data_IF_470000987803
#
_entry.id   IF_470000987803
#
_cell.length_a   1.000
_cell.length_b   1.000
_cell.length_c   1.000
_cell.angle_alpha   90.00
_cell.angle_beta   90.00
_cell.angle_gamma   90.00
#
_symmetry.space_group_name_H-M   'P 1'
#
loop_
_entity.id
_entity.type
_entity.pdbx_description
1 polymer ?
#
# COMPACT_ATOMS: atom_id res chain seq x y z
N UNK A 1 1.09 8.38 -19.81
CA UNK A 1 0.39 8.89 -18.79
C UNK A 1 1.92 8.70 -17.30
N UNK A 2 1.41 9.68 -16.43
CA UNK A 2 2.70 9.66 -15.75
C UNK A 2 1.53 9.35 -14.65
N UNK A 3 2.44 9.12 -13.51
CA UNK A 3 1.62 8.69 -12.47
C UNK A 3 1.18 10.41 -11.71
N UNK A 4 -0.14 10.14 -11.11
CA UNK A 4 -0.45 11.57 -10.74
C UNK A 4 0.19 12.02 -9.28
N UNK A 5 0.49 13.48 -9.07
CA UNK A 5 1.17 13.62 -8.56
C UNK A 5 0.15 13.85 -6.55
N UNK A 6 -0.29 12.89 -6.02
CA UNK A 6 -1.25 12.89 -5.27
C UNK A 6 -0.88 11.69 -4.12
N UNK A 7 -1.03 12.03 -3.05
CA UNK A 7 -0.50 11.22 -1.70
C UNK A 7 -2.01 10.58 -1.03
N UNK A 8 -1.91 9.35 -0.79
CA UNK A 8 -3.03 8.77 -0.14
C UNK A 8 -2.59 7.73 0.95
N UNK A 9 -3.36 8.38 2.25
CA UNK A 9 -3.33 7.84 3.62
C UNK A 9 -4.37 7.15 3.99
N UNK A 10 -4.30 6.29 4.85
CA UNK A 10 -5.68 6.17 5.57
C UNK A 10 -5.45 5.86 7.18
N UNK A 11 -6.46 6.17 8.00
CA UNK A 11 -6.60 5.97 9.14
C UNK A 11 -8.32 6.13 9.98
N UNK A 12 -8.41 5.22 10.82
CA UNK A 12 -9.27 5.46 11.31
C UNK A 12 -10.38 6.69 11.78
N UNK A 13 -9.40 7.91 11.89
CA UNK A 13 -9.98 8.65 12.47
C UNK A 13 -8.73 9.84 12.18
N UNK A 14 -8.93 11.42 12.48
CA UNK A 14 -8.40 12.45 12.72
C UNK A 14 -7.17 12.53 14.08
N UNK A 15 -7.73 11.55 14.90
CA UNK A 15 -6.95 11.51 16.00
C UNK A 15 -5.58 10.47 15.94
N UNK A 16 -4.66 11.04 15.47
CA UNK A 16 -3.59 10.22 14.87
C UNK A 16 -2.22 10.26 16.16
N UNK A 17 -1.92 9.14 16.19
CA UNK A 17 -0.07 8.82 17.22
C UNK A 17 0.68 9.45 16.49
N UNK A 18 1.39 10.09 18.05
CA UNK A 18 2.70 10.72 17.41
C UNK A 18 3.41 10.85 16.25
N UNK A 19 3.94 8.98 16.57
CA UNK A 19 4.98 8.51 15.19
C UNK A 19 4.17 8.89 13.94
N UNK A 20 2.70 8.92 14.05
CA UNK A 20 1.87 8.85 12.88
C UNK A 20 1.78 10.23 12.22
N UNK A 21 1.95 10.86 13.14
CA UNK A 21 1.81 12.51 12.78
C UNK A 21 2.89 12.88 12.60
N UNK A 22 4.45 12.49 12.81
CA UNK A 22 5.89 12.83 12.24
C UNK A 22 6.02 11.65 10.80
N UNK A 23 5.01 10.79 10.62
CA UNK A 23 5.74 10.36 9.24
C UNK A 23 4.65 10.99 8.13
N UNK A 24 3.15 11.37 8.68
CA UNK A 24 2.32 12.64 7.95
C UNK A 24 2.98 13.94 7.58
N UNK A 25 3.77 14.19 8.54
CA UNK A 25 4.41 15.72 8.43
C UNK A 25 5.61 15.49 7.45
N UNK A 26 6.34 14.69 7.36
CA UNK A 26 7.30 14.22 6.71
C UNK A 26 7.23 13.88 5.19
N UNK A 27 6.32 12.97 4.71
CA UNK A 27 5.59 13.06 3.46
C UNK A 27 4.95 14.03 3.22
N UNK A 28 4.72 14.98 3.80
CA UNK A 28 4.04 16.29 3.41
C UNK A 28 4.85 17.51 2.40
N UNK A 29 6.01 17.53 3.57
CA UNK A 29 7.04 18.15 3.82
C UNK A 29 8.05 18.02 2.54
N UNK A 30 8.03 16.70 1.81
CA UNK A 30 8.94 16.31 1.24
C UNK A 30 8.03 16.17 -0.23
N UNK A 31 6.89 16.61 -0.65
CA UNK A 31 6.01 16.73 -1.19
C UNK A 31 5.20 17.82 -1.66
N UNK A 32 5.50 18.71 -1.62
CA UNK A 32 4.58 20.34 -1.11
C UNK A 32 3.77 20.30 -2.15
N UNK A 33 4.32 20.16 -3.68
CA UNK A 33 3.10 20.30 -4.76
C UNK A 33 2.44 18.85 -5.12
N UNK A 34 2.41 18.18 -4.52
CA UNK A 34 1.38 17.03 -4.48
C UNK A 34 0.23 17.20 -3.88
N UNK A 35 -1.26 16.79 -4.19
CA UNK A 35 -2.25 17.16 -3.28
C UNK A 35 -2.40 15.54 -2.24
N UNK A 36 -2.55 15.96 -1.40
CA UNK A 36 -2.60 14.78 0.10
C UNK A 36 -3.87 14.85 0.01
N UNK A 37 -4.58 13.97 -0.02
CA UNK A 37 -5.32 13.00 0.09
C UNK A 37 -5.68 11.95 1.96
N UNK A 38 -6.06 12.06 2.67
CA UNK A 38 -6.48 11.69 3.89
C UNK A 38 -7.43 11.34 4.18
N UNK A 39 -7.79 9.23 4.18
CA UNK A 39 -9.33 8.86 4.49
C UNK A 39 -9.44 8.32 6.16
N UNK A 40 -10.37 8.62 6.33
CA UNK A 40 -11.19 8.37 7.80
C UNK A 40 -11.73 6.76 7.16
N UNK A 41 -12.36 5.82 8.24
CA UNK A 41 -13.14 5.08 7.97
C UNK A 41 -14.27 5.36 7.48
N UNK A 42 -15.03 6.41 7.70
CA UNK A 42 -16.47 6.95 7.81
C UNK A 42 -15.89 7.45 6.29
N UNK A 43 -15.07 8.04 5.57
CA UNK A 43 -14.26 8.30 4.25
C UNK A 43 -13.77 7.40 3.26
N UNK A 44 -13.85 6.23 3.96
CA UNK A 44 -13.60 5.15 2.97
C UNK A 44 -15.05 4.76 2.87
N UNK A 45 -16.03 4.62 3.64
CA UNK A 45 -17.13 3.48 3.12
C UNK A 45 -17.94 4.65 2.67
N UNK A 46 -17.79 6.31 2.70
CA UNK A 46 -18.64 7.12 2.13
C UNK A 46 -18.36 6.67 0.67
N UNK A 47 -16.64 6.66 0.87
CA UNK A 47 -16.29 6.89 -1.08
C UNK A 47 -16.26 5.35 -1.47
N UNK A 48 -16.46 4.38 -0.82
CA UNK A 48 -16.59 3.23 -1.34
C UNK A 48 -18.44 2.94 -1.80
N UNK A 49 -19.17 3.49 -1.41
CA UNK A 49 -20.55 3.19 -1.69
C UNK A 49 -20.78 4.40 -2.94
N UNK A 50 -20.22 5.13 -2.76
CA UNK A 50 -20.25 6.29 -3.96
C UNK A 50 -20.29 6.12 -5.20
N UNK A 51 -18.34 5.41 -5.07
CA UNK A 51 -17.70 5.51 -6.07
C UNK A 51 -17.56 4.00 -6.58
N UNK A 52 -17.57 3.02 -5.53
CA UNK A 52 -17.70 1.70 -5.91
C UNK A 52 -19.03 0.64 -5.87
N UNK A 53 -20.14 1.39 -6.25
CA UNK A 53 -20.99 0.82 -5.59
C UNK A 53 -21.68 -0.60 -6.10
N UNK A 54 -20.82 -0.76 -6.88
CA UNK A 54 -21.02 -2.62 -7.57
C UNK A 54 -19.91 -3.31 -6.41
N UNK A 55 -19.25 -2.52 -5.84
CA UNK A 55 -18.38 -3.57 -5.08
C UNK A 55 -18.53 -3.53 -3.47
N UNK A 56 -19.59 -2.47 -3.28
CA UNK A 56 -19.87 -1.82 -1.56
C UNK A 56 -20.45 -3.21 -0.71
N UNK A 57 -21.55 -4.22 -1.32
CA UNK A 57 -21.82 -5.01 -0.58
C UNK A 57 -20.83 -6.06 -0.34
N UNK A 58 -20.30 -6.55 -0.77
CA UNK A 58 -19.25 -7.14 -0.76
C UNK A 58 -17.72 -7.08 -0.08
N UNK A 59 -17.49 -5.62 -0.13
CA UNK A 59 -16.48 -4.48 0.70
C UNK A 59 -17.13 -4.38 2.03
N UNK A 60 -18.38 -4.16 2.52
CA UNK A 60 -18.45 -4.38 4.04
C UNK A 60 -18.90 -5.56 4.55
N UNK A 61 -18.71 -7.29 4.04
CA UNK A 61 -18.73 -8.22 3.93
C UNK A 61 -17.43 -8.18 4.28
N UNK A 62 -16.51 -8.06 4.17
CA UNK A 62 -14.95 -8.25 4.52
C UNK A 62 -14.97 -8.15 6.11
N UNK A 63 -14.32 -9.41 6.67
CA UNK A 63 -14.47 -9.60 8.36
C UNK A 63 -13.60 -8.95 8.84
N UNK A 64 -12.54 -8.04 8.81
CA UNK A 64 -11.46 -7.53 9.50
C UNK A 64 -11.68 -5.97 8.72
N UNK A 65 -11.42 -5.05 9.23
CA UNK A 65 -11.27 -3.61 9.12
C UNK A 65 -10.15 -3.87 8.34
N UNK A 66 -8.84 -4.20 8.24
CA UNK A 66 -7.52 -4.01 7.43
C UNK A 66 -7.69 -4.95 6.07
N UNK A 67 -8.66 -5.71 6.20
CA UNK A 67 -8.99 -6.25 4.39
C UNK A 67 -9.84 -5.15 3.98
N UNK A 68 -10.98 -4.32 4.78
CA UNK A 68 -11.43 -3.41 3.93
C UNK A 68 -10.21 -2.49 3.57
N UNK A 69 -9.32 -1.82 4.22
CA UNK A 69 -7.88 -0.73 4.02
C UNK A 69 -7.55 -1.73 3.11
N UNK A 70 -7.00 -2.90 2.62
CA UNK A 70 -6.28 -3.45 2.06
C UNK A 70 -7.09 -3.59 0.56
N UNK A 71 -8.17 -3.46 0.17
CA UNK A 71 -8.97 -3.78 -0.33
C UNK A 71 -8.90 -2.02 -1.02
N UNK A 72 -10.02 -1.01 0.17
CA UNK A 72 -9.54 0.63 -0.70
C UNK A 72 -8.42 0.97 -1.48
N UNK A 73 -7.06 0.50 -0.79
CA UNK A 73 -5.61 1.23 -0.77
C UNK A 73 -5.98 0.63 -2.75
N UNK A 74 -6.30 -0.75 -3.35
CA UNK A 74 -6.72 -0.87 -4.63
C UNK A 74 -7.43 0.04 -5.60
N UNK A 75 -8.87 0.40 -4.58
CA UNK A 75 -9.45 0.91 -5.06
C UNK A 75 -9.05 2.66 -5.94
N UNK A 76 -7.86 2.84 -4.86
CA UNK A 76 -7.35 4.45 -4.80
C UNK A 76 -6.80 4.28 -6.02
N UNK A 77 -5.85 3.09 -6.34
CA UNK A 77 -5.03 2.92 -7.04
C UNK A 77 -5.61 2.87 -8.76
N UNK A 78 -6.53 2.02 -8.63
CA UNK A 78 -7.34 2.27 -9.95
C UNK A 78 -7.98 3.77 -9.98
N UNK A 79 -8.94 4.04 -9.34
CA UNK A 79 -9.24 5.14 -9.95
C UNK A 79 -8.91 6.60 -10.17
N UNK A 80 -7.70 6.80 -9.19
CA UNK A 80 -6.87 8.25 -8.77
C UNK A 80 -5.51 7.96 -9.57
N UNK A 81 -5.01 6.75 -9.14
CA UNK A 81 -3.63 6.33 -9.29
C UNK A 81 -3.11 7.36 -8.10
N UNK A 82 -1.62 8.13 -8.31
CA UNK A 82 -0.64 8.13 -7.30
C UNK A 82 -0.14 7.83 -6.19
N UNK A 83 0.17 8.37 -4.98
CA UNK A 83 1.38 7.52 -4.16
C UNK A 83 0.35 6.95 -3.41
N UNK A 84 0.03 5.46 -2.77
CA UNK A 84 -0.22 5.04 -1.57
C UNK A 84 0.46 4.68 -0.81
N UNK A 85 0.88 5.54 0.84
CA UNK A 85 1.31 4.98 1.80
C UNK A 85 0.47 4.98 3.00
N UNK A 86 1.24 3.73 3.72
CA UNK A 86 0.99 3.42 5.33
C UNK A 86 1.38 4.65 6.00
N UNK A 87 0.27 4.88 7.33
CA UNK A 87 0.79 5.99 8.15
C UNK A 87 2.09 5.69 8.71
N UNK A 88 2.57 4.36 8.99
CA UNK A 88 3.65 4.16 9.70
C UNK A 88 4.73 3.90 8.49
N UNK A 89 4.69 4.62 7.65
CA UNK A 89 5.91 5.14 6.39
C UNK A 89 6.74 6.10 6.68
N UNK A 90 7.91 5.66 7.05
CA UNK A 90 8.54 7.03 7.26
C UNK A 90 9.42 7.14 6.25
N UNK A 91 9.09 8.50 4.90
CA UNK A 91 9.85 8.77 4.00
C UNK A 91 11.10 10.02 4.26
N UNK A 92 12.25 9.30 3.27
CA UNK A 92 13.12 9.91 3.39
C UNK A 92 14.01 11.00 2.38
N UNK A 93 13.04 10.85 1.70
CA UNK A 93 13.30 11.93 0.36
C UNK A 93 12.13 11.90 -1.04
N UNK A 94 11.40 13.16 -1.70
CA UNK A 94 10.74 13.09 -2.08
C UNK A 94 10.23 11.09 -3.29
N UNK A 95 9.66 11.14 -3.59
CA UNK A 95 9.07 10.08 -4.50
C UNK A 95 9.11 10.76 -6.24
N UNK A 96 9.99 10.23 -7.25
CA UNK A 96 10.54 10.62 -8.18
C UNK A 96 10.18 9.75 -9.15
N UNK A 97 9.55 8.42 -8.97
CA UNK A 97 9.34 7.53 -10.47
C UNK A 97 7.93 7.86 -11.02
N UNK A 98 7.69 9.27 -11.12
CA UNK A 98 5.75 9.35 -11.91
C UNK A 98 6.56 9.15 -12.88
N UNK A 99 7.43 8.69 -13.54
CA UNK A 99 7.19 8.26 -15.74
C UNK A 99 7.40 7.03 -15.70
N UNK A 100 6.81 5.93 -14.53
CA UNK A 100 6.37 4.64 -14.20
C UNK A 100 4.72 4.31 -14.21
N UNK A 101 4.91 2.98 -14.80
CA UNK A 101 2.94 3.23 -15.12
C UNK A 101 2.75 2.30 -13.42
N UNK A 102 3.63 1.16 -13.01
CA UNK A 102 3.01 0.73 -11.88
C UNK A 102 4.76 0.82 -10.77
N UNK A 103 4.44 1.28 -9.84
CA UNK A 103 5.73 0.89 -8.77
C UNK A 103 5.67 0.25 -7.94
N UNK A 104 5.47 -1.32 -7.36
CA UNK A 104 5.13 -1.71 -5.75
C UNK A 104 6.64 -2.16 -5.90
N UNK A 105 7.48 -1.65 -4.73
CA UNK A 105 8.01 -2.40 -4.20
C UNK A 105 8.49 -3.62 -3.70
N UNK A 106 9.91 -4.87 -3.83
CA UNK A 106 9.99 -5.47 -2.98
C UNK A 106 10.16 -5.30 -1.40
N UNK A 107 9.33 -6.23 -0.92
CA UNK A 107 9.83 -6.19 0.95
C UNK A 107 10.13 -7.03 1.50
N UNK A 108 11.05 -8.00 0.42
CA UNK A 108 11.80 -9.17 0.85
C UNK A 108 13.13 -9.36 -0.16
N UNK A 109 14.24 -9.76 0.22
CA UNK A 109 15.56 -9.66 -0.85
C UNK A 109 14.98 -10.81 -1.69
N UNK A 110 15.34 -10.78 -3.35
CA UNK A 110 15.36 -11.28 -4.06
C UNK A 110 15.86 -13.35 -3.87
N UNK A 111 15.83 -14.39 -4.31
CA UNK A 111 15.96 -15.81 -3.84
C UNK A 111 17.45 -16.02 -4.90
N UNK A 112 17.71 -16.75 -4.11
CA UNK A 112 19.47 -17.34 -5.08
C UNK A 112 19.04 -17.54 -6.36
N UNK A 113 18.15 -17.94 -7.46
CA UNK A 113 17.93 -17.71 -9.10
C UNK A 113 17.73 -15.69 -9.19
N UNK A 114 18.07 -14.82 -8.55
CA UNK A 114 17.57 -13.71 -8.61
C UNK A 114 16.28 -13.36 -8.83
N UNK A 115 14.96 -14.25 -8.26
CA UNK A 115 13.88 -13.71 -8.33
C UNK A 115 13.00 -13.04 -7.37
N UNK A 116 11.87 -12.65 -7.72
CA UNK A 116 11.11 -11.74 -6.53
C UNK A 116 10.35 -12.22 -5.72
N UNK A 117 10.39 -12.48 -4.28
CA UNK A 117 9.52 -13.64 -3.69
C UNK A 117 8.64 -13.06 -3.27
N UNK A 118 8.44 -11.55 -3.17
CA UNK A 118 7.40 -10.86 -2.51
C UNK A 118 7.25 -9.81 -2.69
N UNK A 119 5.92 -9.01 -2.58
CA UNK A 119 5.65 -7.64 -3.16
C UNK A 119 5.17 -7.00 -1.54
N UNK A 120 5.60 -5.70 -1.63
CA UNK A 120 5.05 -4.86 -0.71
C UNK A 120 3.42 -4.26 -0.69
N UNK A 121 2.72 -4.07 0.59
CA UNK A 121 1.33 -3.34 0.00
C UNK A 121 1.43 -2.11 1.17
N UNK A 122 2.29 -1.77 2.00
CA UNK A 122 2.38 -0.34 2.46
C UNK A 122 2.76 1.19 2.14
N UNK A 123 3.29 0.57 0.68
CA UNK A 123 3.67 1.65 -0.22
C UNK A 123 3.96 1.33 -1.53
N UNK A 124 3.27 1.87 -2.36
CA UNK A 124 2.91 1.64 -3.92
C UNK A 124 2.91 2.80 -4.92
N UNK A 125 2.83 3.06 -6.31
CA UNK A 125 2.20 4.61 -6.60
C UNK A 125 1.93 3.81 -8.14
N UNK A 126 0.71 4.47 -9.12
CA UNK A 126 0.33 3.95 -9.97
C UNK A 126 -0.27 4.64 -11.19
N UNK A 127 -0.56 4.91 -12.09
CA UNK A 127 -1.55 5.77 -13.30
C UNK A 127 -2.36 5.22 -12.80
N UNK A 128 -3.74 6.03 -12.84
CA UNK A 128 -5.17 5.57 -12.66
C UNK A 128 -5.77 4.45 -14.07
N UNK A 129 -6.84 4.10 -13.67
CA UNK A 129 -7.44 2.70 -14.55
C UNK A 129 -6.29 1.87 -14.83
N UNK A 130 -5.43 1.30 -14.32
CA UNK A 130 -4.63 0.82 -14.70
C UNK A 130 -4.96 -0.97 -14.44
N UNK A 131 -4.83 -1.79 -15.02
CA UNK A 131 -5.66 -3.08 -15.25
C UNK A 131 -5.53 -4.02 -14.05
N UNK A 132 -3.97 -3.78 -13.35
CA UNK A 132 -3.25 -4.82 -12.41
C UNK A 132 -4.62 -4.50 -11.74
N UNK A 133 -4.89 -2.91 -10.39
CA UNK A 133 -5.83 -2.71 -9.93
C UNK A 133 -7.13 -3.89 -10.00
N UNK A 134 -7.61 -2.99 -11.15
CA UNK A 134 -8.98 -3.84 -11.72
C UNK A 134 -8.72 -5.31 -11.47
N UNK A 135 -7.66 -5.98 -11.58
CA UNK A 135 -7.89 -7.62 -11.84
C UNK A 135 -7.69 -7.75 -9.96
N UNK A 136 -7.10 -7.02 -9.22
CA UNK A 136 -7.20 -7.25 -8.00
C UNK A 136 -8.41 -7.15 -7.36
N UNK A 137 -9.31 -6.25 -7.91
CA UNK A 137 -10.81 -6.04 -7.24
C UNK A 137 -11.67 -7.04 -7.56
N UNK A 138 -11.65 -7.11 -9.22
CA UNK A 138 -12.44 -8.41 -9.59
C UNK A 138 -11.86 -9.71 -8.93
N UNK A 139 -10.74 -10.11 -8.52
CA UNK A 139 -10.57 -11.44 -7.90
C UNK A 139 -11.19 -11.38 -6.49
N UNK A 140 -11.23 -10.46 -6.08
CA UNK A 140 -11.95 -10.77 -4.58
C UNK A 140 -13.17 -10.56 -4.66
N UNK A 141 -13.69 -10.12 -5.64
CA UNK A 141 -15.37 -10.68 -5.61
C UNK A 141 -15.77 -11.41 -6.05
N UNK A 142 -15.05 -12.58 -6.72
CA UNK A 142 -15.05 -13.84 -7.49
C UNK A 142 -15.00 -14.87 -6.18
N UNK A 143 -13.81 -14.65 -5.32
CA UNK A 143 -13.69 -15.37 -4.00
C UNK A 143 -15.49 -15.50 -3.18
N UNK A 144 -15.96 -16.69 -3.09
CA UNK A 144 -16.45 -17.32 -2.41
C UNK A 144 -16.18 -17.31 -0.54
N UNK A 145 -16.80 -16.52 -0.03
CA UNK A 145 -16.57 -16.23 1.26
C UNK A 145 -16.62 -17.18 2.26
N UNK A 146 -17.38 -18.20 2.03
CA UNK A 146 -17.21 -19.56 2.64
C UNK A 146 -15.67 -20.27 2.75
N UNK A 147 -14.83 -20.05 1.61
CA UNK A 147 -13.64 -20.43 1.01
C UNK A 147 -12.35 -19.39 1.43
N UNK A 148 -12.74 -18.08 2.26
CA UNK A 148 -11.92 -17.01 2.64
C UNK A 148 -11.26 -17.72 4.15
N UNK A 149 -9.85 -17.97 4.12
CA UNK A 149 -9.93 -18.86 5.60
C UNK A 149 -9.54 -17.49 6.14
N UNK A 150 -10.47 -17.02 7.42
CA UNK A 150 -10.54 -15.68 8.14
C UNK A 150 -9.74 -15.66 9.23
N UNK A 151 -9.04 -17.03 9.64
CA UNK A 151 -8.67 -16.82 11.12
C UNK A 151 -7.06 -16.10 10.85
N UNK A 152 -6.54 -15.61 11.82
CA UNK A 152 -4.66 -15.19 12.17
C UNK A 152 -4.75 -14.31 10.51
N UNK A 153 -2.95 -14.12 11.22
CA UNK A 153 -2.55 -13.16 10.44
C UNK A 153 -2.09 -13.06 9.06
N UNK A 154 -2.00 -14.38 8.83
CA UNK A 154 -1.51 -15.21 7.46
C UNK A 154 -2.83 -15.21 6.44
N UNK A 155 -3.54 -14.82 7.00
CA UNK A 155 -5.08 -14.75 6.36
C UNK A 155 -5.42 -13.33 5.67
N UNK A 156 -5.18 -12.33 6.13
CA UNK A 156 -5.15 -11.72 5.59
C UNK A 156 -3.85 -10.89 4.93
N UNK A 157 -2.75 -11.71 4.99
CA UNK A 157 -1.83 -11.76 4.19
C UNK A 157 -1.86 -12.09 2.71
N UNK A 158 -2.38 -13.34 3.21
CA UNK A 158 -2.98 -14.13 1.59
C UNK A 158 -4.19 -13.43 1.35
N UNK A 159 -4.93 -13.09 1.39
CA UNK A 159 -6.63 -12.83 1.07
C UNK A 159 -6.45 -11.93 0.76
N UNK A 160 -5.93 -10.49 1.12
CA UNK A 160 -5.93 -9.42 0.69
C UNK A 160 -4.53 -8.58 0.84
N UNK A 161 -3.54 -8.89 1.92
CA UNK A 161 -2.40 -8.32 1.67
C UNK A 161 -1.26 -8.64 0.65
N UNK A 162 -0.33 -8.60 1.31
CA UNK A 162 1.05 -8.59 0.32
C UNK A 162 0.97 -9.58 -0.41
N UNK A 163 0.73 -10.90 0.03
CA UNK A 163 1.21 -12.18 -0.53
C UNK A 163 -0.27 -12.09 -1.90
N UNK A 164 -1.46 -11.63 -1.67
CA UNK A 164 -2.49 -12.03 -2.58
C UNK A 164 -1.81 -10.56 -3.70
N UNK A 165 -1.25 -9.68 -3.52
CA UNK A 165 -0.69 -8.48 -4.48
C UNK A 165 0.53 -9.39 -5.21
N UNK A 166 1.35 -10.24 -4.42
CA UNK A 166 2.63 -10.82 -5.14
C UNK A 166 1.65 -12.20 -5.80
N UNK A 167 1.02 -12.75 -5.75
CA UNK A 167 0.07 -13.77 -6.50
C UNK A 167 -0.60 -13.40 -7.55
N UNK A 168 -1.05 -11.86 -7.68
CA UNK A 168 -1.89 -11.44 -8.66
C UNK A 168 -0.87 -10.73 -9.73
N UNK A 169 -0.31 -10.06 -8.82
CA UNK A 169 1.52 -9.54 -9.87
C UNK A 169 2.27 -11.06 -10.94
N UNK A 170 2.13 -11.88 -10.26
CA UNK A 170 2.40 -13.06 -10.93
C UNK A 170 1.95 -13.52 -12.24
N UNK A 171 0.24 -13.23 -11.93
CA UNK A 171 -0.51 -14.00 -12.98
C UNK A 171 -0.77 -12.93 -13.59
N UNK A 172 -0.16 -11.54 -13.69
CA UNK A 172 -0.55 -10.45 -14.20
C UNK A 172 0.22 -11.17 -15.91
N UNK A 173 -0.34 -10.43 -17.08
CA UNK A 173 0.71 -10.96 -18.33
C UNK A 173 1.61 -9.71 -18.09
N UNK A 174 1.05 -8.41 -18.18
CA UNK A 174 2.38 -7.32 -19.00
C UNK A 174 2.97 -7.01 -17.76
N UNK A 175 3.93 -7.56 -17.29
CA UNK A 175 5.26 -7.72 -16.57
C UNK A 175 5.66 -6.19 -16.73
N UNK A 176 6.03 -5.95 -18.21
CA UNK A 176 7.35 -4.74 -18.21
C UNK A 176 6.31 -3.26 -18.09
N UNK A 177 5.18 -3.16 -17.16
CA UNK A 177 4.28 -2.15 -16.77
C UNK A 177 4.65 -1.90 -15.21
N UNK A 178 5.67 -2.70 -14.59
CA UNK A 178 6.27 -2.42 -13.62
C UNK A 178 7.43 -2.35 -13.45
N UNK A 179 7.84 -1.31 -11.90
CA UNK A 179 8.59 -1.20 -11.83
C UNK A 179 8.59 -1.59 -10.36
N UNK A 180 9.61 -2.64 -10.19
CA UNK A 180 9.68 -3.20 -9.03
C UNK A 180 11.24 -2.79 -8.05
N UNK A 181 11.43 -1.90 -7.51
CA UNK A 181 12.53 -1.36 -6.86
C UNK A 181 12.96 -2.59 -5.63
N UNK A 182 14.34 -2.47 -5.49
CA UNK A 182 14.89 -3.43 -4.55
C UNK A 182 14.32 -2.70 -2.83
N UNK A 183 14.62 -4.10 -2.08
CA UNK A 183 14.08 -3.86 -1.10
C UNK A 183 14.47 -3.06 -0.47
N UNK A 184 15.76 -2.81 -0.49
CA UNK A 184 16.43 -1.62 0.35
C UNK A 184 16.58 -0.60 0.18
N UNK A 185 16.39 -0.15 -0.70
CA UNK A 185 15.49 1.53 -1.32
C UNK A 185 14.33 1.58 -0.81
N UNK A 186 13.30 1.00 -0.36
CA UNK A 186 12.03 1.13 0.41
C UNK A 186 11.74 0.67 1.61
N UNK A 187 12.55 -0.69 1.49
CA UNK A 187 11.68 -1.63 2.80
C UNK A 187 13.10 -1.78 3.56
N UNK A 188 14.02 -1.28 4.18
CA UNK A 188 15.25 -1.60 4.73
C UNK A 188 14.74 -2.27 6.21
N UNK A 189 15.99 -3.04 6.83
CA UNK A 189 15.09 -3.45 8.04
C UNK A 189 15.12 -2.58 8.77
N UNK A 190 13.55 -2.44 9.77
CA UNK A 190 13.23 -1.61 10.57
C UNK A 190 14.69 -1.37 11.91
N UNK A 191 15.31 -0.41 12.01
CA UNK A 191 15.94 -0.74 13.34
C UNK A 191 15.78 0.74 14.10
N UNK A 192 15.53 1.20 15.00
CA UNK A 192 15.32 2.10 16.13
C UNK A 192 16.31 2.91 16.06
N UNK A 193 17.73 3.55 15.36
CA UNK A 193 18.65 4.21 15.52
C UNK A 193 18.82 5.27 14.47
N UNK A 194 19.37 6.49 14.73
CA UNK A 194 19.40 7.41 13.92
C UNK A 194 20.49 7.06 13.07
N UNK A 195 22.00 6.58 13.86
CA UNK A 195 22.70 6.74 12.99
C UNK A 195 22.54 5.76 11.78
N UNK A 196 21.75 4.90 11.81
CA UNK A 196 21.05 3.81 10.83
C UNK A 196 20.17 4.78 10.13
N UNK A 197 19.79 5.64 10.45
CA UNK A 197 18.46 6.37 9.51
C UNK A 197 19.55 7.18 8.67
N UNK A 198 20.07 7.61 9.09
CA UNK A 198 21.49 8.60 8.60
C UNK A 198 21.85 7.98 7.68
N UNK A 199 22.43 6.86 7.58
CA UNK A 199 22.90 5.67 6.58
C UNK A 199 22.27 5.14 5.68
N UNK A 200 20.56 5.61 5.80
CA UNK A 200 19.89 4.96 4.81
C UNK A 200 19.46 6.28 3.88
N UNK A 201 19.64 7.42 4.91
CA UNK A 201 19.25 9.01 3.54
C UNK A 201 20.80 9.04 3.04
N UNK A 202 21.61 8.82 3.17
CA UNK A 202 22.90 8.82 2.42
C UNK A 202 23.02 7.89 1.27
N UNK A 203 22.15 6.64 1.34
CA UNK A 203 22.30 5.46 0.53
C UNK A 203 21.07 5.86 -0.65
N UNK A 204 20.52 7.14 -0.39
CA UNK A 204 19.02 7.47 -1.26
C UNK A 204 17.65 6.54 -1.40
N UNK A 205 17.83 5.56 0.06
CA UNK A 205 16.55 5.24 0.57
C UNK A 205 15.62 6.32 0.41
N UNK A 206 14.31 5.68 -0.03
CA UNK A 206 13.40 6.39 -0.01
C UNK A 206 12.27 6.26 1.48
N UNK A 207 12.41 5.60 2.34
CA UNK A 207 11.85 5.64 3.14
C UNK A 207 12.23 4.10 4.18
N UNK A 208 11.50 3.90 5.09
CA UNK A 208 11.29 2.72 6.19
C UNK A 208 9.64 2.89 6.49
N UNK A 209 9.13 1.63 6.43
CA UNK A 209 8.11 0.87 7.25
C UNK A 209 8.68 0.59 8.69
N UNK A 210 7.81 1.46 9.45
CA UNK A 210 7.89 1.36 10.96
C UNK A 210 7.59 0.00 11.55
N UNK A 211 6.00 -0.46 10.80
CA UNK A 211 5.83 -1.70 11.11
C UNK A 211 5.14 -2.04 12.22
N UNK A 212 4.50 -0.97 12.93
CA UNK A 212 3.84 -0.74 14.82
C UNK A 212 2.79 -1.59 15.09
N UNK A 213 2.35 -2.54 13.44
CA UNK A 213 1.86 -3.61 14.22
C UNK A 213 0.24 -3.85 14.62
N UNK A 214 0.05 -2.53 14.72
CA UNK A 214 -1.56 -2.42 15.56
C UNK A 214 -2.22 -3.03 14.84
N UNK A 215 -2.87 -3.21 13.59
CA UNK A 215 -3.74 -4.01 13.34
C UNK A 215 -3.62 -5.70 13.62
N UNK A 216 -2.79 -6.14 14.00
CA UNK A 216 -2.27 -7.41 14.80
C UNK A 216 -3.29 -7.34 16.30
N UNK A 217 -3.14 -6.82 17.07
CA UNK A 217 -3.70 -6.53 18.47
C UNK A 217 -5.67 -6.32 18.50
N UNK A 218 -6.01 -6.36 17.56
CA UNK A 218 -7.32 -5.87 17.43
C UNK A 218 -7.92 -4.45 18.01
N UNK A 219 -6.49 -3.56 17.60
CA UNK A 219 -6.93 -2.10 18.60
C UNK A 219 -6.51 -0.97 17.43
N UNK A 220 -7.57 -1.41 16.18
CA UNK A 220 -8.02 -0.70 15.14
C UNK A 220 -9.42 -0.66 15.23
#
# INVERSE_FOLDING_TARGET
MTIPKIIHQTYKNHDLPEIYQMCQTEIKRLHPDFEYRFYTDDDMDRLMKTEFPEYYDKFNELPRMIMKIDMFRYFLMYKYGGLYSDMDYLMFKPFDLLNEKVVIPTNRDLDDNNRITNLGNCIFASVPNHLFWKSLMDTLFKIDRKNLPFEGKDNVIKSTGPMFVFNMYKRFLNKNEFNIPERMLFHPPTKNNQLYIEQLKKKKCYGMHICTGLWLNNKL
#
